data_IF_017728491459
#
_entry.id   IF_017728491459
#
_cell.length_a   1.000
_cell.length_b   1.000
_cell.length_c   1.000
_cell.angle_alpha   90.00
_cell.angle_beta   90.00
_cell.angle_gamma   90.00
#
_symmetry.space_group_name_H-M   'P 1'
#
loop_
_entity.id
_entity.type
_entity.pdbx_description
1 polymer ?
#
# COMPACT_ATOMS: atom_id res chain seq x y z
N UNK A 1 -32.39 24.13 29.26
CA UNK A 1 -31.45 24.48 28.41
C UNK A 1 -30.67 23.28 28.00
N UNK A 2 -30.39 22.59 28.60
CA UNK A 2 -29.80 21.04 28.92
C UNK A 2 -29.56 20.07 28.11
N UNK A 3 -31.13 19.42 27.14
CA UNK A 3 -31.09 18.42 26.59
C UNK A 3 -30.72 18.73 24.95
N UNK A 4 -30.70 20.30 24.23
CA UNK A 4 -30.44 20.35 23.03
C UNK A 4 -28.64 19.99 22.90
N UNK A 5 -28.04 20.56 24.12
CA UNK A 5 -26.36 20.42 24.06
C UNK A 5 -26.32 18.92 24.23
N UNK A 6 -26.53 18.47 25.32
CA UNK A 6 -26.24 16.85 25.00
C UNK A 6 -26.86 15.92 23.78
N UNK A 7 -27.81 16.39 23.08
CA UNK A 7 -28.18 15.66 21.78
C UNK A 7 -27.43 16.37 20.67
N UNK A 8 -27.04 17.95 20.46
CA UNK A 8 -26.28 18.38 19.18
C UNK A 8 -24.93 17.49 19.48
N UNK A 9 -24.17 17.21 21.33
CA UNK A 9 -22.64 16.75 21.13
C UNK A 9 -23.19 14.65 20.71
N UNK A 10 -24.60 14.63 20.80
CA UNK A 10 -24.45 12.90 20.55
C UNK A 10 -24.67 12.74 18.88
N UNK A 11 -25.40 14.48 17.82
CA UNK A 11 -25.03 14.15 16.92
C UNK A 11 -23.98 14.52 16.32
N UNK A 12 -22.94 15.34 16.83
CA UNK A 12 -21.24 15.15 16.35
C UNK A 12 -20.68 13.81 16.58
N UNK A 13 -20.96 12.94 17.81
CA UNK A 13 -20.54 11.64 17.69
C UNK A 13 -20.93 10.83 17.42
N UNK A 14 -22.25 11.08 16.30
CA UNK A 14 -22.70 10.04 15.52
C UNK A 14 -22.53 10.77 13.66
N UNK A 15 -21.96 11.84 13.52
CA UNK A 15 -21.16 12.30 12.64
C UNK A 15 -20.45 11.26 12.05
N UNK A 16 -20.81 10.37 10.84
CA UNK A 16 -20.19 9.39 10.07
C UNK A 16 -18.60 10.19 9.91
N UNK A 17 -17.72 9.48 10.84
CA UNK A 17 -16.19 9.82 10.43
C UNK A 17 -16.06 10.20 8.86
N UNK A 18 -16.09 11.36 8.44
CA UNK A 18 -15.65 11.51 7.07
C UNK A 18 -14.76 10.03 5.82
N UNK A 19 -15.84 9.69 5.28
CA UNK A 19 -15.09 8.25 4.50
C UNK A 19 -13.72 8.43 4.39
N UNK A 20 -12.72 8.08 4.94
CA UNK A 20 -11.56 7.50 5.60
C UNK A 20 -11.03 7.45 3.81
N UNK A 21 -10.61 8.76 3.37
CA UNK A 21 -10.02 8.90 1.77
C UNK A 21 -9.49 7.58 1.13
N UNK A 22 -10.33 6.64 1.06
CA UNK A 22 -10.11 5.92 -0.03
C UNK A 22 -8.70 5.93 -1.08
N UNK A 23 -7.70 5.52 -0.66
CA UNK A 23 -6.21 6.19 -1.76
C UNK A 23 -6.83 5.16 -2.69
N UNK A 24 -6.51 5.64 -3.87
CA UNK A 24 -6.92 4.66 -5.40
C UNK A 24 -5.74 4.12 -5.36
N UNK A 25 -6.10 2.74 -6.01
CA UNK A 25 -5.46 2.17 -6.71
C UNK A 25 -4.58 2.42 -7.77
N UNK A 26 -3.23 1.98 -7.32
CA UNK A 26 -2.63 2.10 -8.83
C UNK A 26 -1.79 1.07 -9.37
N UNK A 27 -1.41 1.41 -10.11
CA UNK A 27 -0.76 0.55 -11.40
C UNK A 27 0.30 -0.33 -11.20
N UNK A 28 0.39 -1.24 -11.25
CA UNK A 28 2.56 -1.85 -11.10
C UNK A 28 3.15 -0.83 -11.89
N UNK A 29 3.10 0.06 -12.24
CA UNK A 29 4.25 0.50 -13.15
C UNK A 29 4.01 1.89 -12.05
N UNK A 30 3.74 2.67 -11.77
CA UNK A 30 3.09 3.68 -10.82
C UNK A 30 3.45 3.03 -8.98
N UNK A 31 3.36 1.97 -8.57
CA UNK A 31 3.59 1.07 -7.92
C UNK A 31 5.25 1.17 -7.48
N UNK A 32 5.75 -0.09 -8.59
CA UNK A 32 7.56 0.08 -8.63
C UNK A 32 8.07 0.96 -8.89
N UNK A 33 7.79 2.06 -9.80
CA UNK A 33 8.19 3.41 -9.85
C UNK A 33 8.16 4.70 -8.93
N UNK A 34 7.05 4.63 -7.78
CA UNK A 34 7.15 5.29 -6.49
C UNK A 34 7.94 4.43 -5.38
N UNK A 35 7.99 3.53 -5.33
CA UNK A 35 9.03 2.74 -4.83
C UNK A 35 10.93 2.65 -5.03
N UNK A 36 11.06 3.06 -6.86
CA UNK A 36 12.40 3.80 -6.74
C UNK A 36 12.95 5.04 -7.08
N UNK A 37 11.78 5.69 -6.60
CA UNK A 37 12.26 7.07 -6.43
C UNK A 37 11.95 7.71 -5.21
N UNK A 38 11.43 6.91 -4.06
CA UNK A 38 11.78 6.38 -2.30
C UNK A 38 12.85 5.92 -2.09
N UNK A 39 13.67 5.77 -3.09
CA UNK A 39 14.92 4.98 -2.41
C UNK A 39 14.70 3.35 -1.78
N UNK A 40 13.52 2.58 -1.73
CA UNK A 40 13.60 1.23 -1.52
C UNK A 40 14.28 0.48 -2.48
N UNK A 41 13.89 0.45 -3.86
CA UNK A 41 14.29 -0.29 -4.87
C UNK A 41 15.53 0.66 -5.61
N UNK A 42 16.27 -0.23 -6.59
CA UNK A 42 17.01 0.65 -7.50
C UNK A 42 16.02 0.53 -8.87
N UNK A 43 16.25 1.97 -9.65
CA UNK A 43 15.45 2.27 -10.77
C UNK A 43 15.94 1.18 -11.98
N UNK A 44 16.74 0.24 -11.87
CA UNK A 44 16.88 -0.99 -12.84
C UNK A 44 15.72 -2.26 -12.03
N UNK A 45 16.06 -1.84 -11.09
CA UNK A 45 15.09 -3.09 -10.22
C UNK A 45 13.43 -2.48 -10.46
N UNK A 46 13.22 -1.93 -10.50
CA UNK A 46 11.68 -1.13 -10.73
C UNK A 46 11.44 -1.58 -12.59
N UNK A 47 12.53 -0.92 -13.61
CA UNK A 47 12.34 -1.55 -15.21
C UNK A 47 12.42 -2.72 -15.35
N UNK A 48 13.00 -4.14 -14.72
CA UNK A 48 13.05 -5.19 -14.24
C UNK A 48 11.51 -5.94 -14.45
N UNK A 49 11.07 -5.33 -13.10
CA UNK A 49 9.34 -5.52 -12.09
C UNK A 49 8.46 -5.27 -13.51
N UNK A 50 8.42 -3.99 -13.90
CA UNK A 50 7.43 -3.67 -14.81
C UNK A 50 7.76 -4.40 -16.24
N UNK A 51 8.72 -4.64 -16.95
CA UNK A 51 9.39 -4.98 -18.00
C UNK A 51 8.85 -6.79 -18.18
N UNK A 52 9.93 -7.04 -17.52
CA UNK A 52 9.88 -8.66 -17.04
C UNK A 52 8.89 -9.06 -16.58
N UNK A 53 8.22 -8.70 -15.17
CA UNK A 53 7.60 -9.38 -14.02
C UNK A 53 9.15 -9.97 -13.25
N UNK A 54 10.46 -9.51 -13.19
CA UNK A 54 11.01 -9.77 -12.30
C UNK A 54 11.04 -9.16 -10.84
N UNK A 55 11.29 -9.83 -10.07
CA UNK A 55 10.88 -9.44 -8.50
C UNK A 55 12.00 -8.60 -8.24
N UNK A 56 12.11 -7.06 -8.02
CA UNK A 56 13.10 -7.28 -7.01
C UNK A 56 13.77 -7.54 -5.76
N UNK A 57 14.84 -7.72 -5.47
CA UNK A 57 15.41 -8.49 -4.63
C UNK A 57 15.29 -7.98 -3.17
N UNK A 58 14.97 -6.53 -2.98
CA UNK A 58 14.69 -6.10 -1.54
C UNK A 58 13.33 -6.75 -1.31
N UNK A 59 11.81 -7.06 -2.44
CA UNK A 59 10.62 -7.01 -2.23
C UNK A 59 10.83 -8.96 -1.89
N UNK A 60 11.91 -9.72 -2.71
CA UNK A 60 11.61 -10.79 -2.71
C UNK A 60 12.04 -11.04 -1.28
N UNK A 61 13.22 -10.76 -0.68
CA UNK A 61 14.17 -10.80 0.72
C UNK A 61 12.15 -10.60 1.94
N UNK A 62 11.96 -9.30 1.59
CA UNK A 62 10.44 -9.69 2.41
C UNK A 62 9.41 -10.06 1.96
N UNK A 63 8.87 -10.97 0.89
CA UNK A 63 8.33 -12.08 0.65
C UNK A 63 8.51 -13.53 1.53
N UNK A 64 10.41 -13.88 1.13
CA UNK A 64 11.05 -14.54 1.82
C UNK A 64 10.52 -14.57 3.64
N UNK A 65 9.98 -13.31 4.19
CA UNK A 65 10.35 -12.59 5.62
C UNK A 65 8.89 -13.92 5.87
N UNK A 66 7.55 -13.88 5.00
CA UNK A 66 6.59 -14.57 5.19
C UNK A 66 6.52 -15.97 5.14
N UNK A 67 5.51 -16.59 6.24
CA UNK A 67 5.51 -17.88 6.42
C UNK A 67 5.06 -18.73 5.28
N UNK A 68 5.83 -20.07 5.36
CA UNK A 68 6.47 -21.02 3.95
C UNK A 68 5.13 -21.15 2.32
N UNK A 69 3.97 -21.19 3.19
CA UNK A 69 2.42 -21.44 2.50
C UNK A 69 2.16 -20.02 2.01
N UNK A 70 2.33 -19.17 2.66
CA UNK A 70 2.11 -17.64 1.53
C UNK A 70 2.95 -17.40 0.62
N UNK A 71 4.15 -17.60 1.13
CA UNK A 71 5.40 -16.90 0.14
C UNK A 71 5.00 -17.15 -1.28
N UNK A 72 4.33 -18.59 -2.28
CA UNK A 72 3.86 -18.60 -3.43
C UNK A 72 3.02 -17.46 -3.59
N UNK A 73 1.95 -17.59 -2.85
CA UNK A 73 0.88 -16.64 -3.07
C UNK A 73 1.21 -15.19 -3.48
N UNK A 74 2.15 -14.76 -2.57
CA UNK A 74 2.90 -13.49 -2.22
C UNK A 74 3.43 -13.29 -3.90
N UNK A 75 4.28 -14.26 -4.03
CA UNK A 75 5.02 -13.41 -5.40
C UNK A 75 4.04 -13.79 -6.86
N UNK A 76 2.92 -14.67 -6.70
CA UNK A 76 2.17 -15.03 -7.89
C UNK A 76 1.28 -13.37 -7.84
N UNK A 77 1.10 -13.35 -6.90
CA UNK A 77 0.03 -11.66 -7.00
C UNK A 77 0.89 -10.47 -7.11
N UNK A 78 2.61 -10.73 -6.48
CA UNK A 78 3.15 -9.28 -6.62
C UNK A 78 3.79 -9.48 -8.20
N UNK A 79 3.92 -10.54 -8.78
CA UNK A 79 4.63 -10.84 -10.33
C UNK A 79 3.24 -10.42 -11.69
N UNK A 80 2.03 -10.57 -10.69
CA UNK A 80 0.70 -10.79 -11.95
C UNK A 80 -0.24 -9.70 -11.76
N UNK A 81 -0.30 -9.04 -10.81
CA UNK A 81 -0.54 -7.96 -10.05
C UNK A 81 -0.44 -6.89 -11.44
N UNK A 82 -1.53 -6.01 -11.95
CA UNK A 82 -2.07 -5.36 -12.91
C UNK A 82 -1.99 -3.84 -12.14
N UNK A 83 -3.19 -4.15 -10.57
CA UNK A 83 -3.06 -2.99 -9.97
C UNK A 83 -3.08 -3.18 -8.32
N UNK A 84 -2.26 -2.33 -7.80
CA UNK A 84 -2.10 -2.26 -6.43
C UNK A 84 -3.60 -1.62 -5.72
N UNK A 85 -4.38 -2.39 -4.36
CA UNK A 85 -5.16 -1.94 -3.57
C UNK A 85 -4.31 -1.36 -2.31
N UNK A 86 -4.08 0.12 -1.65
CA UNK A 86 -3.89 0.21 -0.34
C UNK A 86 -4.55 -0.39 0.74
N UNK A 87 -5.56 -0.68 0.64
CA UNK A 87 -6.54 -1.71 1.32
C UNK A 87 -6.21 -3.19 1.55
N UNK A 88 -5.56 -3.67 0.46
CA UNK A 88 -4.80 -4.77 0.86
C UNK A 88 -4.74 -5.42 1.64
N UNK A 89 -4.61 -6.96 2.37
CA UNK A 89 -4.16 -7.18 3.77
C UNK A 89 -2.33 -7.19 2.92
N UNK A 90 -2.26 -8.04 1.76
CA UNK A 90 -0.52 -8.10 1.54
C UNK A 90 -0.02 -6.75 1.11
N UNK A 91 -0.22 -5.64 0.98
CA UNK A 91 -0.01 -4.36 0.95
C UNK A 91 0.51 -4.10 2.31
N UNK A 92 0.00 -4.22 3.18
CA UNK A 92 0.40 -3.81 4.29
C UNK A 92 1.28 -4.95 5.61
N UNK A 93 0.91 -5.90 4.90
CA UNK A 93 2.32 -6.84 5.65
C UNK A 93 3.39 -6.77 4.33
N UNK A 94 3.51 -6.42 3.47
CA UNK A 94 4.77 -6.15 2.26
C UNK A 94 5.45 -4.88 2.97
N UNK A 95 4.70 -3.89 3.04
CA UNK A 95 4.71 -2.25 3.49
C UNK A 95 5.95 -2.21 4.83
N UNK A 96 5.38 -3.20 5.94
CA UNK A 96 5.82 -3.56 7.09
C UNK A 96 6.93 -4.09 6.86
N UNK A 97 7.33 -5.24 6.08
CA UNK A 97 8.11 -6.16 5.63
C UNK A 97 9.40 -5.31 5.35
N UNK A 98 9.13 -4.38 4.24
CA UNK A 98 10.14 -3.20 3.37
C UNK A 98 10.09 -2.38 4.47
N UNK A 99 9.89 -1.92 5.77
CA UNK A 99 10.45 -0.68 6.69
C UNK A 99 8.89 0.57 6.77
N UNK A 100 7.78 0.33 6.14
CA UNK A 100 6.83 1.80 5.88
C UNK A 100 6.44 1.01 6.98
N UNK A 101 5.56 2.52 7.39
CA UNK A 101 4.73 2.28 8.39
C UNK A 101 3.56 2.53 7.60
N UNK A 102 2.34 2.40 8.37
CA UNK A 102 0.68 2.98 7.73
C UNK A 102 0.97 4.39 6.97
N UNK A 103 1.50 5.50 7.28
CA UNK A 103 1.04 6.90 7.21
C UNK A 103 2.51 6.95 5.99
N UNK A 104 3.66 6.15 5.76
CA UNK A 104 4.46 6.40 5.36
C UNK A 104 4.37 5.51 3.85
N UNK A 105 3.32 4.14 3.87
CA UNK A 105 2.50 3.42 3.01
C UNK A 105 1.27 4.68 2.22
N UNK A 106 0.76 5.55 2.56
CA UNK A 106 0.08 6.18 2.64
C UNK A 106 0.50 7.72 1.91
N UNK A 107 1.85 7.96 2.20
CA UNK A 107 2.13 8.82 1.14
C UNK A 107 2.82 8.05 -0.06
N UNK A 108 3.77 7.12 0.37
CA UNK A 108 4.01 6.15 -1.14
C UNK A 108 2.75 6.22 -2.34
N UNK A 109 1.55 5.59 -1.88
CA UNK A 109 0.47 5.43 -2.39
C UNK A 109 -0.07 7.11 -2.99
N UNK A 110 -0.37 8.26 -2.22
CA UNK A 110 -0.15 9.08 -3.08
C UNK A 110 0.54 10.11 -3.94
N UNK A 111 1.55 9.18 -3.56
CA UNK A 111 2.95 10.00 -5.12
C UNK A 111 3.02 8.84 -5.99
N UNK A 112 2.59 7.80 -5.79
CA UNK A 112 2.31 6.47 -6.71
C UNK A 112 1.32 6.79 -7.92
N UNK A 113 0.03 7.77 -7.09
CA UNK A 113 -1.26 7.83 -7.47
C UNK A 113 -1.19 8.57 -9.07
N UNK A 114 0.05 9.72 -8.66
CA UNK A 114 0.47 10.84 -9.01
C UNK A 114 0.88 10.99 -10.49
N UNK A 115 1.77 9.76 -10.72
CA UNK A 115 2.54 9.31 -12.13
C UNK A 115 1.90 8.56 -13.12
#
# INVERSE_FOLDING_TARGET
MSERDTLAAQLAALEPAAPAAVLPAVSDRQFFQALAAAGTISQDAALAAVMTGTLPARIEAAVAGLPAAEQFAARMLLSGATAFERGHPMVAQLGAALGYDAAALDALWRQAAAL
#
